data_IF_020813775638
#
_entry.id   IF_020813775638
#
_cell.length_a   1.000
_cell.length_b   1.000
_cell.length_c   1.000
_cell.angle_alpha   90.00
_cell.angle_beta   90.00
_cell.angle_gamma   90.00
#
_symmetry.space_group_name_H-M   'P 1'
#
loop_
_entity.id
_entity.type
_entity.pdbx_description
1 polymer ?
#
# COMPACT_ATOMS: atom_id res chain seq x y z
N UNK A 1 -76.44 -42.76 47.19
CA UNK A 1 -77.41 -43.30 45.80
C UNK A 1 -76.70 -41.65 45.62
N UNK A 2 -76.52 -42.28 44.15
CA UNK A 2 -75.63 -40.96 43.17
C UNK A 2 -76.37 -39.83 43.54
N UNK A 3 -76.12 -38.56 43.41
CA UNK A 3 -76.43 -37.05 42.63
C UNK A 3 -76.12 -37.20 41.33
N UNK A 4 -77.54 -37.05 40.52
CA UNK A 4 -76.90 -37.01 39.27
C UNK A 4 -77.32 -35.65 38.64
N UNK A 5 -76.62 -35.02 38.23
CA UNK A 5 -75.98 -33.46 38.03
C UNK A 5 -77.17 -33.36 36.23
N UNK A 6 -78.20 -32.27 36.03
CA UNK A 6 -78.74 -32.12 35.54
C UNK A 6 -77.87 -31.40 34.14
N UNK A 7 -78.36 -31.74 32.84
CA UNK A 7 -77.23 -31.23 31.59
C UNK A 7 -77.97 -30.32 31.41
N UNK A 8 -77.21 -29.08 31.02
CA UNK A 8 -77.69 -27.68 30.23
C UNK A 8 -77.86 -28.03 29.07
N UNK A 9 -78.98 -27.94 28.25
CA UNK A 9 -78.77 -27.83 27.17
C UNK A 9 -78.44 -26.74 26.28
N UNK A 10 -77.07 -26.89 25.28
CA UNK A 10 -76.43 -26.38 24.46
C UNK A 10 -77.73 -25.65 23.80
N UNK A 11 -77.61 -24.34 23.29
CA UNK A 11 -78.33 -23.18 22.67
C UNK A 11 -77.55 -23.22 21.03
N UNK A 12 -78.54 -23.45 20.16
CA UNK A 12 -78.01 -23.54 18.64
C UNK A 12 -77.11 -22.85 18.12
N UNK A 13 -77.16 -21.07 19.54
CA UNK A 13 -76.04 -20.12 18.63
C UNK A 13 -74.30 -20.78 19.68
N UNK A 14 -74.85 -21.53 20.78
CA UNK A 14 -73.16 -21.82 21.63
C UNK A 14 -72.65 -23.25 20.52
N UNK A 15 -73.64 -23.57 20.33
CA UNK A 15 -73.02 -24.90 19.16
C UNK A 15 -72.28 -24.39 18.06
N UNK A 16 -72.92 -23.15 17.13
CA UNK A 16 -72.47 -23.07 16.46
C UNK A 16 -71.07 -21.78 16.64
N UNK A 17 -70.59 -21.44 18.49
CA UNK A 17 -70.05 -20.97 18.44
C UNK A 17 -68.55 -21.93 18.44
N UNK A 18 -68.35 -22.66 19.09
CA UNK A 18 -67.68 -23.80 19.66
C UNK A 18 -67.00 -24.60 18.60
N UNK A 19 -68.24 -24.48 17.45
CA UNK A 19 -67.80 -25.54 16.05
C UNK A 19 -67.33 -24.33 15.02
N UNK A 20 -67.54 -23.24 15.13
CA UNK A 20 -67.07 -22.45 13.95
C UNK A 20 -66.23 -21.23 14.18
N UNK A 21 -66.41 -21.17 15.45
CA UNK A 21 -66.07 -19.66 15.80
C UNK A 21 -63.70 -20.01 16.26
N UNK A 22 -64.32 -20.93 17.46
CA UNK A 22 -63.20 -21.19 17.81
C UNK A 22 -61.96 -22.42 17.23
N UNK A 23 -62.53 -22.92 16.16
CA UNK A 23 -61.52 -23.38 14.93
C UNK A 23 -61.18 -22.13 14.13
N UNK A 24 -61.77 -21.61 13.98
CA UNK A 24 -61.34 -20.39 12.99
C UNK A 24 -60.68 -19.36 13.67
N UNK A 25 -60.60 -19.13 15.06
CA UNK A 25 -59.94 -18.36 15.69
C UNK A 25 -58.18 -18.82 15.99
N UNK A 26 -58.33 -19.58 15.82
CA UNK A 26 -57.31 -20.75 15.86
C UNK A 26 -56.45 -21.00 14.80
N UNK A 27 -56.99 -21.01 13.62
CA UNK A 27 -56.62 -21.30 12.10
C UNK A 27 -55.86 -19.82 11.65
N UNK A 28 -56.60 -18.72 12.29
CA UNK A 28 -56.13 -17.18 12.38
C UNK A 28 -55.08 -16.95 13.19
N UNK A 29 -54.64 -17.34 14.23
CA UNK A 29 -53.50 -17.37 15.23
C UNK A 29 -52.39 -18.06 14.62
N UNK A 30 -52.86 -19.32 13.92
CA UNK A 30 -51.90 -20.30 13.81
C UNK A 30 -51.18 -19.58 12.66
N UNK A 31 -52.16 -19.26 11.49
CA UNK A 31 -51.67 -18.23 10.58
C UNK A 31 -51.04 -17.40 10.42
N UNK A 32 -51.11 -16.60 11.50
CA UNK A 32 -50.22 -15.47 11.77
C UNK A 32 -48.97 -15.81 12.33
N UNK A 33 -48.58 -16.85 13.33
CA UNK A 33 -47.44 -16.90 13.73
C UNK A 33 -47.13 -17.80 12.43
N UNK A 34 -47.29 -18.18 11.78
CA UNK A 34 -46.46 -19.16 10.40
C UNK A 34 -45.83 -18.13 9.58
N UNK A 35 -47.41 -17.19 9.16
CA UNK A 35 -46.57 -15.62 8.37
C UNK A 35 -45.55 -14.88 9.02
N UNK A 36 -45.73 -14.80 10.17
CA UNK A 36 -44.66 -14.08 11.19
C UNK A 36 -43.40 -14.95 10.58
N UNK A 37 -42.98 -16.27 10.72
CA UNK A 37 -41.71 -17.08 10.30
C UNK A 37 -41.42 -16.74 8.93
N UNK A 38 -42.49 -16.46 8.18
CA UNK A 38 -41.91 -16.13 6.50
C UNK A 38 -41.38 -14.31 6.31
N UNK A 39 -41.49 -14.02 7.50
CA UNK A 39 -41.00 -12.40 7.31
C UNK A 39 -42.37 -11.33 7.06
N UNK A 40 -43.30 -11.46 7.08
CA UNK A 40 -44.53 -10.54 6.82
C UNK A 40 -44.34 -10.25 8.25
N UNK A 41 -45.09 -8.71 8.32
CA UNK A 41 -45.29 -8.01 9.11
C UNK A 41 -46.90 -8.03 9.12
N UNK A 42 -47.36 -9.00 10.06
CA UNK A 42 -48.53 -9.59 10.58
C UNK A 42 -48.95 -8.57 11.18
N UNK A 43 -48.09 -7.63 12.46
CA UNK A 43 -48.60 -6.98 13.32
C UNK A 43 -49.13 -5.46 12.50
N UNK A 44 -48.15 -4.93 11.55
CA UNK A 44 -48.43 -4.03 11.10
C UNK A 44 -50.45 -3.88 10.20
N UNK A 45 -49.88 -4.95 9.72
CA UNK A 45 -51.49 -5.28 8.85
C UNK A 45 -52.90 -5.35 9.75
N UNK A 46 -52.71 -5.51 10.98
CA UNK A 46 -53.64 -5.86 12.48
C UNK A 46 -53.41 -4.69 12.86
N UNK A 47 -52.89 -3.88 13.06
CA UNK A 47 -52.92 -2.45 13.30
C UNK A 47 -54.05 -1.36 11.92
N UNK A 48 -53.60 -2.09 10.99
CA UNK A 48 -54.10 -1.37 9.80
C UNK A 48 -56.03 -1.18 9.99
N UNK A 49 -56.24 -2.62 10.19
CA UNK A 49 -57.51 -2.83 9.81
C UNK A 49 -58.00 -2.29 11.35
N UNK A 50 -57.41 -2.43 12.21
CA UNK A 50 -58.45 -2.21 13.69
C UNK A 50 -58.17 -0.78 14.08
N UNK A 51 -57.89 0.21 12.92
CA UNK A 51 -58.32 1.52 12.88
C UNK A 51 -58.96 2.32 11.79
N UNK A 52 -59.75 0.93 11.66
CA UNK A 52 -60.88 0.99 10.30
C UNK A 52 -62.04 0.85 11.07
N UNK A 53 -62.09 0.03 11.92
CA UNK A 53 -63.22 -0.35 13.00
C UNK A 53 -63.71 0.55 14.35
N UNK A 54 -64.91 1.12 14.03
CA UNK A 54 -64.90 2.46 15.15
C UNK A 54 -65.52 2.06 16.10
N UNK A 55 -65.23 2.72 17.82
CA UNK A 55 -64.85 2.50 18.96
C UNK A 55 -63.25 1.46 19.36
N UNK A 56 -63.12 0.66 18.31
CA UNK A 56 -61.27 0.21 18.78
C UNK A 56 -60.01 1.59 18.62
N UNK A 57 -60.36 2.56 18.10
CA UNK A 57 -59.14 3.50 18.15
C UNK A 57 -58.57 4.13 19.37
N UNK A 58 -59.90 3.77 20.22
CA UNK A 58 -59.99 4.51 21.39
C UNK A 58 -58.39 3.59 22.62
N UNK A 59 -58.92 2.68 22.52
CA UNK A 59 -57.94 1.49 23.46
C UNK A 59 -56.66 1.34 23.25
N UNK A 60 -55.52 1.83 21.65
CA UNK A 60 -54.15 1.71 20.70
C UNK A 60 -53.60 2.44 21.59
N UNK A 61 -52.51 2.81 22.69
CA UNK A 61 -51.75 3.58 22.97
C UNK A 61 -51.16 4.27 21.70
N UNK A 62 -51.12 5.40 22.21
CA UNK A 62 -50.19 6.23 20.49
C UNK A 62 -48.64 6.07 20.75
N UNK A 63 -48.45 5.16 21.55
CA UNK A 63 -46.95 4.83 21.48
C UNK A 63 -46.60 3.88 20.31
N UNK A 64 -47.54 2.98 19.78
CA UNK A 64 -47.69 2.00 18.10
C UNK A 64 -48.52 2.94 17.27
N UNK A 65 -49.20 4.04 16.85
CA UNK A 65 -49.99 4.62 16.06
C UNK A 65 -48.72 5.50 14.87
N UNK A 66 -47.46 5.54 15.39
CA UNK A 66 -46.54 7.15 15.20
C UNK A 66 -45.39 6.37 14.37
N UNK A 67 -45.67 5.32 13.51
CA UNK A 67 -44.14 4.23 12.55
C UNK A 67 -44.06 4.02 11.46
N UNK A 68 -45.76 4.64 10.79
CA UNK A 68 -45.57 4.80 9.35
C UNK A 68 -45.27 5.42 8.21
N UNK A 69 -44.52 5.92 7.83
CA UNK A 69 -44.27 6.75 6.27
C UNK A 69 -43.31 8.01 6.24
N UNK A 70 -43.17 9.12 7.42
CA UNK A 70 -42.81 10.21 6.77
C UNK A 70 -41.02 10.29 7.47
N UNK A 71 -40.71 9.02 8.39
CA UNK A 71 -39.45 9.26 9.35
C UNK A 71 -38.39 8.64 8.51
N UNK A 72 -38.97 7.52 7.21
CA UNK A 72 -38.11 6.85 6.66
C UNK A 72 -37.00 7.54 5.54
N UNK A 73 -37.99 8.48 4.76
CA UNK A 73 -37.62 8.58 3.87
C UNK A 73 -36.35 9.87 4.02
N UNK A 74 -36.78 10.89 5.02
CA UNK A 74 -35.73 12.08 5.59
C UNK A 74 -34.48 11.37 6.11
N UNK A 75 -34.59 10.27 6.68
CA UNK A 75 -33.18 9.48 7.37
C UNK A 75 -32.77 9.02 6.24
N UNK A 76 -32.91 8.70 5.21
CA UNK A 76 -32.60 7.69 3.92
C UNK A 76 -31.67 8.97 3.14
N UNK A 77 -32.61 10.25 3.34
CA UNK A 77 -31.80 11.05 2.08
C UNK A 77 -30.48 12.12 2.96
N UNK A 78 -30.74 12.19 4.14
CA UNK A 78 -29.22 12.21 5.02
C UNK A 78 -28.20 11.42 4.92
N UNK A 79 -28.60 9.92 4.70
CA UNK A 79 -27.51 9.19 4.57
C UNK A 79 -27.36 9.18 3.12
N UNK A 80 -27.82 9.15 2.37
CA UNK A 80 -27.70 9.29 0.93
C UNK A 80 -26.69 10.60 0.85
N UNK A 81 -26.76 12.01 1.10
CA UNK A 81 -26.11 13.22 1.33
C UNK A 81 -24.65 12.52 2.06
N UNK A 82 -24.51 11.92 2.96
CA UNK A 82 -23.46 11.75 3.89
C UNK A 82 -22.75 10.64 3.11
N UNK A 83 -23.24 9.65 2.62
CA UNK A 83 -22.57 8.83 1.44
C UNK A 83 -21.93 9.12 0.35
N UNK A 84 -22.35 10.38 0.13
CA UNK A 84 -21.91 11.03 -1.43
C UNK A 84 -20.99 12.05 -0.98
N UNK A 85 -20.89 12.79 0.13
CA UNK A 85 -20.16 13.50 1.19
C UNK A 85 -18.91 12.84 1.26
N UNK A 86 -18.98 11.32 1.46
CA UNK A 86 -17.61 10.43 2.04
C UNK A 86 -16.93 10.03 0.74
N UNK A 87 -17.79 9.82 -0.02
CA UNK A 87 -17.44 9.22 -1.72
C UNK A 87 -16.53 10.80 -2.18
N UNK A 88 -17.18 11.38 -1.86
CA UNK A 88 -16.52 12.77 -2.22
C UNK A 88 -15.10 13.25 -1.61
N UNK A 89 -15.34 12.81 -0.48
CA UNK A 89 -14.17 12.97 -0.01
C UNK A 89 -12.80 12.29 0.33
N UNK A 90 -13.05 10.49 -0.40
CA UNK A 90 -13.02 9.64 -0.59
C UNK A 90 -12.02 9.58 -1.93
N UNK A 91 -13.24 10.36 -2.69
CA UNK A 91 -12.32 10.91 -4.57
C UNK A 91 -11.42 11.49 -4.33
N UNK A 92 -11.23 12.33 -3.38
CA UNK A 92 -10.29 13.11 -3.25
C UNK A 92 -8.85 12.66 -2.49
N UNK A 93 -8.84 11.78 -1.46
CA UNK A 93 -7.69 11.23 -0.77
C UNK A 93 -7.01 9.80 -2.14
N UNK A 94 -7.30 9.23 -2.63
CA UNK A 94 -7.12 8.18 -3.17
C UNK A 94 -6.74 9.06 -4.93
N UNK A 95 -7.30 10.70 -4.90
CA UNK A 95 -6.27 11.51 -6.29
C UNK A 95 -5.03 11.74 -5.88
N UNK A 96 -4.87 12.61 -4.70
CA UNK A 96 -3.72 12.39 -3.63
C UNK A 96 -2.99 11.39 -3.62
N UNK A 97 -3.36 10.32 -3.39
CA UNK A 97 -2.52 8.98 -3.40
C UNK A 97 -1.66 8.60 -4.41
N UNK A 98 -2.61 8.68 -5.39
CA UNK A 98 -2.17 8.34 -6.88
C UNK A 98 -1.02 9.29 -7.26
N UNK A 99 -1.51 10.69 -7.02
CA UNK A 99 -0.71 11.71 -7.14
C UNK A 99 0.88 11.51 -6.51
N UNK A 100 0.49 11.02 -5.43
CA UNK A 100 1.64 10.40 -4.49
C UNK A 100 2.90 9.65 -5.07
N UNK A 101 1.87 8.73 -4.94
CA UNK A 101 2.38 7.59 -5.80
C UNK A 101 2.95 7.55 -7.03
N UNK A 102 2.08 8.29 -8.01
CA UNK A 102 2.93 8.93 -9.44
C UNK A 102 4.59 10.09 -8.96
N UNK A 103 4.47 10.49 -8.08
CA UNK A 103 5.49 11.06 -7.97
C UNK A 103 6.71 10.47 -7.20
N UNK A 104 6.39 9.62 -6.07
CA UNK A 104 7.48 8.33 -5.32
C UNK A 104 7.98 7.77 -6.91
N UNK A 105 7.26 7.34 -7.65
CA UNK A 105 7.64 6.53 -9.09
C UNK A 105 8.45 7.18 -9.84
N UNK A 106 8.39 8.51 -10.05
CA UNK A 106 9.01 9.63 -10.97
C UNK A 106 10.21 9.82 -9.69
N UNK A 107 10.30 10.44 -8.76
CA UNK A 107 11.44 9.93 -8.16
C UNK A 107 12.24 8.91 -7.90
N UNK A 108 11.83 7.78 -8.29
CA UNK A 108 12.52 6.59 -8.14
C UNK A 108 13.14 6.38 -9.33
N UNK A 109 12.38 6.31 -10.57
CA UNK A 109 13.09 6.81 -11.67
C UNK A 109 14.42 7.41 -11.95
N UNK A 110 14.13 8.93 -11.38
CA UNK A 110 15.09 9.71 -11.30
C UNK A 110 16.17 9.57 -10.43
N UNK A 111 16.31 8.61 -9.32
CA UNK A 111 17.23 8.44 -8.32
C UNK A 111 18.06 6.75 -9.09
N UNK A 112 17.43 6.24 -10.11
CA UNK A 112 18.07 5.43 -10.44
C UNK A 112 18.67 5.62 -11.94
N UNK A 113 18.13 6.36 -12.26
CA UNK A 113 19.22 7.20 -13.28
C UNK A 113 20.22 7.59 -12.64
N UNK A 114 20.45 8.77 -11.85
CA UNK A 114 21.55 9.49 -10.77
C UNK A 114 22.07 7.83 -10.68
N UNK A 115 21.94 7.03 -9.87
CA UNK A 115 22.71 5.94 -9.25
C UNK A 115 23.21 5.27 -10.67
N UNK A 116 22.53 5.23 -11.89
CA UNK A 116 23.37 4.65 -12.94
C UNK A 116 24.27 5.48 -13.48
N UNK A 117 24.15 7.08 -13.79
CA UNK A 117 24.81 8.11 -14.27
C UNK A 117 25.97 8.55 -13.08
N UNK A 118 25.79 8.07 -11.91
CA UNK A 118 27.30 8.27 -11.38
C UNK A 118 28.31 7.08 -11.19
N UNK A 119 27.96 6.08 -11.33
CA UNK A 119 28.51 4.50 -12.11
C UNK A 119 28.94 4.77 -12.93
N UNK A 120 28.72 4.96 -13.87
CA UNK A 120 29.29 5.48 -15.46
C UNK A 120 30.55 6.23 -15.21
N UNK A 121 29.89 7.62 -14.43
CA UNK A 121 30.82 8.46 -14.16
C UNK A 121 32.24 8.28 -13.33
N UNK A 122 32.22 7.29 -12.48
CA UNK A 122 32.72 6.24 -11.81
C UNK A 122 34.04 5.55 -12.45
N UNK A 123 33.31 4.72 -13.12
CA UNK A 123 34.02 3.57 -14.59
C UNK A 123 34.82 4.74 -15.80
N UNK A 124 34.10 5.95 -16.12
CA UNK A 124 34.66 6.43 -17.08
C UNK A 124 35.95 7.56 -16.20
N UNK A 125 35.68 7.79 -15.11
CA UNK A 125 37.23 8.75 -14.30
C UNK A 125 38.21 7.20 -14.20
N UNK A 126 37.25 6.12 -13.34
CA UNK A 126 38.44 5.36 -13.15
C UNK A 126 39.12 4.70 -14.86
N UNK A 127 38.61 4.19 -15.78
CA UNK A 127 39.65 3.38 -16.67
C UNK A 127 39.79 4.98 -17.54
N UNK A 128 39.60 6.22 -17.38
CA UNK A 128 40.38 7.67 -18.07
C UNK A 128 41.98 7.48 -17.39
N UNK A 129 41.47 7.28 -15.82
CA UNK A 129 42.40 7.60 -14.94
C UNK A 129 43.79 6.07 -14.81
N UNK A 130 42.99 4.75 -15.16
CA UNK A 130 43.78 3.96 -15.01
C UNK A 130 44.69 3.79 -16.53
N UNK A 131 44.44 4.45 -17.20
CA UNK A 131 45.04 4.71 -18.99
C UNK A 131 46.15 5.60 -19.02
N UNK A 132 45.82 7.04 -17.86
CA UNK A 132 46.51 7.94 -17.74
C UNK A 132 47.63 7.36 -16.62
N UNK A 133 47.90 6.90 -15.64
CA UNK A 133 48.29 5.91 -14.63
C UNK A 133 49.47 5.28 -15.63
N UNK A 134 48.62 4.50 -16.38
CA UNK A 134 49.77 3.55 -17.17
C UNK A 134 51.28 4.82 -17.89
N UNK A 135 50.24 5.71 -18.40
CA UNK A 135 51.15 6.00 -19.18
C UNK A 135 52.52 7.28 -18.39
N UNK A 136 52.01 7.58 -17.35
CA UNK A 136 52.47 8.11 -16.44
C UNK A 136 53.36 6.80 -15.59
N UNK A 137 52.86 5.55 -15.49
CA UNK A 137 53.80 4.94 -14.85
C UNK A 137 55.47 4.45 -16.23
N UNK A 138 55.00 3.89 -17.29
CA UNK A 138 55.66 4.00 -18.42
C UNK A 138 56.93 5.33 -18.43
N UNK A 139 56.22 6.38 -18.38
CA UNK A 139 57.39 7.53 -18.51
C UNK A 139 58.65 7.84 -17.03
N UNK A 140 57.45 7.00 -15.88
CA UNK A 140 58.54 6.77 -14.63
C UNK A 140 59.21 5.68 -14.77
N UNK A 141 59.01 4.56 -15.49
CA UNK A 141 59.80 3.44 -15.90
C UNK A 141 61.00 4.09 -16.94
N UNK A 142 60.65 4.99 -17.75
CA UNK A 142 61.82 5.55 -18.44
C UNK A 142 62.56 6.01 -17.91
N UNK A 143 62.14 7.21 -17.41
CA UNK A 143 62.88 7.93 -16.34
C UNK A 143 64.01 7.38 -15.30
N UNK A 144 63.10 6.72 -14.54
CA UNK A 144 64.09 5.26 -13.93
C UNK A 144 65.75 4.32 -14.13
N UNK A 145 64.93 4.82 -15.94
CA UNK A 145 66.75 3.56 -16.33
C UNK A 145 67.27 4.93 -16.87
N UNK A 146 67.58 5.88 -16.47
CA UNK A 146 68.01 6.83 -16.77
C UNK A 146 69.24 7.43 -15.37
N UNK A 147 70.32 8.28 -15.50
CA UNK A 147 71.16 8.57 -14.53
C UNK A 147 70.04 9.46 -13.65
N UNK A 148 70.09 9.93 -12.62
CA UNK A 148 69.62 10.78 -11.43
C UNK A 148 69.67 12.25 -11.81
N UNK A 149 70.99 12.18 -12.24
CA UNK A 149 70.60 13.59 -12.95
C UNK A 149 70.41 14.57 -14.48
N UNK A 150 70.27 13.58 -15.04
CA UNK A 150 69.76 13.75 -16.15
C UNK A 150 68.08 13.46 -16.32
N UNK A 151 67.58 12.00 -15.27
CA UNK A 151 65.87 12.62 -14.93
C UNK A 151 65.68 13.67 -14.19
N UNK A 152 66.37 14.50 -13.28
CA UNK A 152 66.06 15.08 -12.61
C UNK A 152 65.71 16.71 -13.54
N UNK A 153 66.97 16.85 -14.40
CA UNK A 153 66.76 17.90 -15.34
C UNK A 153 65.25 17.79 -16.20
N UNK A 154 64.92 16.58 -16.63
CA UNK A 154 64.20 16.40 -17.26
C UNK A 154 63.27 17.17 -16.61
N UNK A 155 62.73 16.48 -15.30
CA UNK A 155 61.37 16.66 -14.31
C UNK A 155 61.46 17.86 -13.55
N UNK A 156 62.49 18.45 -14.16
CA UNK A 156 62.66 19.95 -13.67
C UNK A 156 61.89 21.22 -14.38
N UNK A 157 61.82 19.82 -15.81
CA UNK A 157 61.00 20.92 -17.18
C UNK A 157 59.68 20.66 -16.84
N UNK A 158 59.09 19.71 -16.11
CA UNK A 158 57.79 19.47 -15.76
C UNK A 158 57.50 20.64 -15.54
N UNK A 159 55.59 20.68 -15.53
CA UNK A 159 54.71 20.98 -14.26
C UNK A 159 54.62 20.48 -13.03
N UNK A 160 54.49 21.17 -12.17
CA UNK A 160 54.70 21.01 -10.09
C UNK A 160 53.70 19.34 -10.66
N UNK A 161 52.96 19.31 -11.20
CA UNK A 161 51.65 18.42 -11.01
C UNK A 161 52.10 16.77 -11.92
N UNK A 162 52.70 17.51 -13.04
CA UNK A 162 53.31 16.23 -13.75
C UNK A 162 54.58 15.53 -13.09
N UNK A 163 55.07 16.27 -12.46
CA UNK A 163 56.21 15.74 -11.71
C UNK A 163 55.77 15.19 -10.41
N UNK A 164 55.10 15.67 -9.68
CA UNK A 164 54.81 14.65 -8.60
C UNK A 164 54.11 13.44 -9.10
N UNK A 165 52.95 13.65 -10.23
CA UNK A 165 52.33 12.34 -10.45
C UNK A 165 53.39 11.30 -11.35
N UNK A 166 54.49 11.50 -12.04
CA UNK A 166 55.56 10.55 -12.48
C UNK A 166 56.44 10.04 -11.33
N UNK A 167 56.90 10.96 -10.68
CA UNK A 167 58.27 10.71 -9.26
C UNK A 167 57.01 9.84 -8.57
N UNK A 168 55.69 10.10 -7.80
CA UNK A 168 54.81 8.98 -7.13
C UNK A 168 54.64 7.29 -7.64
N UNK A 169 55.12 7.33 -8.96
CA UNK A 169 54.55 6.13 -10.09
C UNK A 169 56.89 4.83 -9.81
N UNK A 170 57.22 5.91 -9.06
CA UNK A 170 58.54 5.56 -9.51
C UNK A 170 58.98 4.83 -7.77
N UNK A 171 60.12 3.88 -7.43
CA UNK A 171 60.36 3.65 -5.95
C UNK A 171 61.15 4.77 -5.24
N UNK A 172 60.96 4.50 -4.17
CA UNK A 172 61.68 5.77 -3.20
C UNK A 172 62.97 6.19 -3.25
N UNK A 173 64.01 5.31 -3.60
CA UNK A 173 65.45 5.32 -3.98
C UNK A 173 65.75 5.50 -5.31
N UNK A 174 65.19 5.53 -6.00
CA UNK A 174 64.82 6.76 -7.13
C UNK A 174 64.38 7.80 -7.49
N UNK A 175 63.04 7.70 -6.55
CA UNK A 175 62.74 9.33 -6.40
C UNK A 175 63.41 10.40 -5.26
N UNK A 176 64.01 9.92 -4.46
CA UNK A 176 65.02 10.59 -3.60
C UNK A 176 66.58 10.60 -4.27
N UNK A 177 66.98 9.83 -5.33
CA UNK A 177 67.71 9.77 -6.02
C UNK A 177 67.49 11.54 -7.38
N UNK A 178 66.55 11.56 -7.43
CA UNK A 178 66.08 12.73 -8.39
C UNK A 178 65.62 13.51 -7.62
N UNK A 179 65.63 13.90 -6.69
CA UNK A 179 65.27 15.02 -5.73
C UNK A 179 66.19 15.81 -5.33
N UNK A 180 67.16 14.73 -4.90
CA UNK A 180 68.79 15.16 -4.61
C UNK A 180 69.44 15.47 -5.05
N UNK A 181 69.04 15.75 -6.83
CA UNK A 181 69.69 16.22 -7.92
C UNK A 181 69.03 17.51 -8.61
N UNK A 182 67.75 17.59 -7.87
CA UNK A 182 66.61 18.84 -8.25
C UNK A 182 67.41 20.19 -7.54
N UNK A 183 66.76 21.53 -8.27
CA UNK A 183 66.37 22.86 -7.44
C UNK A 183 65.90 22.31 -6.05
N UNK A 184 66.74 23.20 -5.03
CA UNK A 184 66.22 22.90 -3.43
C UNK A 184 64.72 23.25 -3.44
N UNK A 185 64.12 24.31 -4.07
CA UNK A 185 62.73 25.01 -3.82
C UNK A 185 62.03 24.27 -4.31
N UNK A 186 62.01 23.73 -5.80
CA UNK A 186 61.33 22.69 -6.58
C UNK A 186 61.35 21.14 -6.05
N UNK A 187 62.35 20.87 -5.36
CA UNK A 187 62.13 19.20 -4.48
C UNK A 187 61.38 19.67 -3.38
N UNK A 188 61.28 20.73 -2.86
CA UNK A 188 60.75 20.88 -1.61
C UNK A 188 59.15 20.78 -1.95
N UNK A 189 58.55 21.75 -3.17
CA UNK A 189 57.14 21.81 -3.77
C UNK A 189 56.77 20.57 -3.81
N UNK A 190 57.25 19.99 -4.60
CA UNK A 190 57.23 18.70 -5.31
C UNK A 190 56.89 17.52 -3.98
N UNK A 191 57.34 17.48 -3.07
CA UNK A 191 57.93 16.83 -1.46
C UNK A 191 56.20 16.96 -0.66
N UNK A 192 55.98 17.99 -0.91
CA UNK A 192 54.62 18.85 0.14
C UNK A 192 53.86 17.93 -1.18
N UNK A 193 53.54 18.18 -2.37
CA UNK A 193 52.42 17.76 -3.28
C UNK A 193 52.35 16.35 -3.25
N UNK A 194 53.76 15.82 -3.12
CA UNK A 194 53.62 13.99 -2.86
C UNK A 194 52.77 13.54 -1.60
N UNK A 195 52.47 13.59 -0.76
CA UNK A 195 51.78 13.76 0.50
C UNK A 195 50.20 13.54 0.38
N UNK A 196 49.89 15.42 -0.47
CA UNK A 196 48.70 15.79 0.18
C UNK A 196 47.74 15.06 -1.48
N UNK A 197 48.53 14.80 -2.48
CA UNK A 197 47.77 14.46 -3.87
C UNK A 197 47.41 12.33 -3.39
N UNK A 198 47.77 12.12 -2.52
CA UNK A 198 47.62 10.63 -2.45
C UNK A 198 45.82 11.00 -1.22
N UNK A 199 46.04 11.53 -0.19
CA UNK A 199 45.02 11.80 0.56
C UNK A 199 43.40 12.35 0.02
N UNK A 200 43.62 13.35 -1.30
CA UNK A 200 42.21 13.91 -1.25
C UNK A 200 41.44 12.94 -2.62
N UNK A 201 42.40 12.41 -3.56
CA UNK A 201 41.54 11.52 -4.61
C UNK A 201 41.05 10.20 -4.37
N UNK A 202 41.79 9.67 -3.25
CA UNK A 202 40.80 7.97 -2.97
C UNK A 202 39.89 8.56 -1.53
N UNK A 203 39.93 9.47 -1.00
CA UNK A 203 38.93 9.95 -0.08
C UNK A 203 37.31 10.46 -1.21
N UNK A 204 37.92 11.21 -2.33
CA UNK A 204 36.62 11.95 -3.08
C UNK A 204 36.48 10.34 -3.81
N UNK A 205 36.60 9.39 -4.48
CA UNK A 205 35.88 8.09 -5.24
C UNK A 205 35.47 7.74 -4.19
N UNK A 206 35.79 7.32 -2.65
CA UNK A 206 35.24 6.69 -1.31
C UNK A 206 34.13 7.66 -1.20
N UNK A 207 34.23 8.86 -1.06
CA UNK A 207 33.14 9.71 -0.86
C UNK A 207 31.68 9.23 -2.05
N UNK A 208 32.22 8.83 -3.37
CA UNK A 208 31.40 9.37 -4.43
C UNK A 208 30.50 7.54 -4.32
N UNK A 209 31.20 6.43 -4.03
CA UNK A 209 30.98 5.10 -3.62
C UNK A 209 30.04 4.88 -2.53
N UNK A 210 30.48 5.64 -1.38
CA UNK A 210 29.43 5.52 0.03
C UNK A 210 27.87 6.60 -0.51
N UNK A 211 27.95 7.22 -1.58
CA UNK A 211 26.81 7.74 -1.78
C UNK A 211 25.81 7.05 -3.04
N UNK A 212 26.97 6.17 -3.83
CA UNK A 212 26.06 5.28 -4.92
C UNK A 212 25.52 4.28 -3.95
N UNK A 213 26.00 3.54 -2.75
CA UNK A 213 25.45 2.73 -1.75
C UNK A 213 24.49 2.77 -0.68
N UNK A 214 24.60 4.28 -0.32
CA UNK A 214 23.65 4.49 0.10
C UNK A 214 21.98 5.00 -0.60
N UNK A 215 22.49 5.58 -1.79
CA UNK A 215 20.99 5.00 -2.61
C UNK A 215 20.53 4.08 -3.15
N UNK A 216 21.75 3.09 -3.25
CA UNK A 216 20.74 1.77 -4.00
C UNK A 216 20.22 1.06 -2.57
N UNK A 217 21.02 1.35 -1.43
CA UNK A 217 19.96 0.96 -0.56
C UNK A 217 18.87 1.41 0.00
N UNK A 218 18.58 3.02 -0.10
CA UNK A 218 17.56 3.44 0.03
C UNK A 218 16.30 3.20 -1.76
N UNK A 219 16.65 2.51 -2.68
CA UNK A 219 16.27 2.25 -3.51
C UNK A 219 15.38 0.40 -3.38
N UNK A 220 16.61 -0.27 -2.60
CA UNK A 220 16.58 -1.51 -1.93
C UNK A 220 15.37 -1.19 -1.06
N UNK A 221 15.18 -0.54 -0.08
CA UNK A 221 14.36 -0.91 1.01
C UNK A 221 12.94 -0.38 0.16
N UNK A 222 12.79 0.83 -0.19
CA UNK A 222 11.69 1.45 -0.99
C UNK A 222 10.81 -0.39 -2.14
N UNK A 223 11.95 -0.78 -2.66
CA UNK A 223 11.56 -1.97 -3.58
C UNK A 223 11.16 -3.40 -2.71
N UNK A 224 11.78 -3.40 -1.42
CA UNK A 224 11.31 -4.62 -0.58
C UNK A 224 10.17 -4.67 -0.19
N UNK A 225 9.23 -3.55 -0.50
CA UNK A 225 8.10 -3.02 0.55
C UNK A 225 6.91 -3.93 -1.10
N UNK A 226 7.51 -3.35 -2.01
CA UNK A 226 7.03 -4.33 -3.49
C UNK A 226 6.99 -5.45 -3.54
N UNK A 227 7.75 -6.15 -3.32
CA UNK A 227 8.69 -7.81 -3.65
C UNK A 227 7.53 -8.81 -2.35
N UNK A 228 7.21 -7.67 -1.33
CA UNK A 228 6.55 -8.49 -0.40
C UNK A 228 4.95 -8.47 -0.70
N UNK A 229 4.38 -7.28 -1.50
CA UNK A 229 2.74 -7.37 -2.10
C UNK A 229 3.06 -8.61 -2.80
N UNK A 230 4.01 -9.15 -3.68
CA UNK A 230 3.96 -9.95 -4.91
C UNK A 230 3.84 -11.37 -4.57
N UNK A 231 4.72 -11.55 -3.71
CA UNK A 231 4.18 -13.34 -2.11
C UNK A 231 3.05 -12.95 -2.10
N UNK A 232 2.26 -11.65 -1.73
CA UNK A 232 1.08 -11.79 -0.72
C UNK A 232 0.09 -12.26 -1.87
N UNK A 233 -0.30 -11.10 -3.17
CA UNK A 233 -0.95 -11.45 -4.23
C UNK A 233 -1.15 -12.97 -4.89
N UNK A 234 0.32 -13.50 -4.77
CA UNK A 234 0.39 -15.05 -5.56
C UNK A 234 -0.26 -15.92 -4.59
N UNK A 235 0.06 -15.73 -2.73
CA UNK A 235 -0.65 -16.51 -2.08
C UNK A 235 -2.45 -16.15 -1.79
N UNK A 236 -3.02 -15.21 -1.83
CA UNK A 236 -4.36 -14.72 -1.87
C UNK A 236 -4.49 -15.39 -3.68
N UNK A 237 -3.80 -15.66 -4.99
CA UNK A 237 -4.04 -15.98 -6.04
C UNK A 237 -4.44 -17.70 -5.95
N UNK A 238 -3.91 -18.19 -4.85
CA UNK A 238 -4.06 -19.54 -4.88
C UNK A 238 -4.88 -20.23 -3.62
N UNK A 239 -5.44 -18.80 -2.37
CA UNK A 239 -6.14 -19.18 -1.74
C UNK A 239 -7.53 -19.37 -2.15
N UNK A 240 -8.88 -20.42 -1.08
CA UNK A 240 -10.24 -19.81 -1.58
C UNK A 240 -10.98 -18.43 -2.12
N UNK A 241 -12.01 -18.50 -2.82
CA UNK A 241 -12.44 -17.35 -3.09
C UNK A 241 -12.88 -16.77 -1.46
N UNK A 242 -13.60 -17.73 -1.45
CA UNK A 242 -14.24 -17.25 0.29
C UNK A 242 -13.44 -16.99 1.41
N UNK A 243 -12.13 -18.34 1.40
CA UNK A 243 -11.52 -17.60 2.78
C UNK A 243 -10.39 -16.15 2.66
N UNK A 244 -10.53 -16.17 1.23
CA UNK A 244 -9.58 -14.71 1.01
C UNK A 244 -10.55 -13.72 0.99
N UNK A 245 -11.78 -13.96 0.90
CA UNK A 245 -12.95 -12.77 0.80
C UNK A 245 -13.16 -12.24 2.18
N UNK A 246 -13.01 -13.05 3.60
CA UNK A 246 -13.05 -12.58 4.82
C UNK A 246 -11.53 -12.14 4.99
N UNK A 247 -10.28 -12.42 4.38
CA UNK A 247 -9.04 -12.41 5.17
C UNK A 247 -9.31 -10.40 4.50
N UNK A 248 -9.76 -10.02 3.15
CA UNK A 248 -9.81 -9.39 2.37
C UNK A 248 -10.67 -8.18 3.17
N UNK A 249 -11.69 -8.89 3.59
CA UNK A 249 -12.76 -7.80 4.77
C UNK A 249 -11.95 -7.15 5.79
N UNK A 250 -11.18 -8.37 6.90
CA UNK A 250 -10.84 -7.93 7.57
C UNK A 250 -9.38 -6.77 7.15
N UNK A 251 -9.13 -6.93 6.01
CA UNK A 251 -7.73 -6.46 5.60
C UNK A 251 -8.60 -4.90 5.35
N UNK A 252 -9.47 -4.77 4.63
CA UNK A 252 -9.85 -3.12 4.33
C UNK A 252 -10.50 -2.66 5.76
N UNK A 253 -10.46 -2.92 6.75
CA UNK A 253 -10.89 -2.13 8.33
C UNK A 253 -9.82 -1.92 8.74
N UNK A 254 -8.51 -2.47 8.63
CA UNK A 254 -7.31 -2.45 9.06
C UNK A 254 -5.80 -1.66 8.26
N UNK A 255 -6.04 -1.95 6.99
CA UNK A 255 -4.85 -1.56 6.03
C UNK A 255 -5.27 -2.02 4.87
N UNK A 256 -6.63 -0.72 4.48
CA UNK A 256 -7.24 -0.38 3.41
C UNK A 256 -5.94 -0.37 2.01
N UNK A 257 -5.36 0.33 2.21
CA UNK A 257 -3.91 0.31 0.74
C UNK A 257 -3.42 -1.37 0.70
N UNK A 258 -3.44 -1.86 1.31
CA UNK A 258 -2.65 -2.93 1.42
C UNK A 258 -3.53 -4.34 0.68
N UNK A 259 -4.69 -4.09 1.03
CA UNK A 259 -6.16 -5.09 0.81
C UNK A 259 -6.48 -4.57 -0.60
N UNK A 260 -5.85 -3.73 -1.32
CA UNK A 260 -6.56 -3.11 -2.56
C UNK A 260 -5.17 -2.99 -3.13
N UNK A 261 -3.72 -3.02 -2.56
CA UNK A 261 -2.88 -3.46 -3.91
C UNK A 261 -3.31 -4.94 -3.85
N UNK A 262 -2.68 -5.72 -3.48
CA UNK A 262 -3.12 -7.07 -3.41
C UNK A 262 -4.51 -7.70 -4.14
N UNK A 263 -5.27 -7.08 -4.35
CA UNK A 263 -6.62 -7.20 -5.07
C UNK A 263 -6.01 -7.06 -6.61
N UNK A 264 -5.62 -5.36 -6.49
CA UNK A 264 -5.03 -4.79 -8.08
C UNK A 264 -4.28 -5.58 -8.70
N UNK A 265 -3.27 -6.21 -7.68
CA UNK A 265 -2.48 -7.01 -8.63
C UNK A 265 -2.50 -8.34 -9.02
N UNK A 266 -4.10 -9.22 -8.61
CA UNK A 266 -4.34 -10.38 -8.75
C UNK A 266 -4.57 -10.35 -10.30
N UNK A 267 -4.94 -11.49 -11.24
CA UNK A 267 -5.94 -11.14 -12.49
C UNK A 267 -7.07 -11.66 -12.03
N UNK A 268 -8.15 -10.86 -13.35
CA UNK A 268 -9.24 -10.49 -13.31
C UNK A 268 -10.07 -11.37 -12.96
N UNK A 269 -10.09 -12.74 -13.47
CA UNK A 269 -10.69 -13.70 -12.71
C UNK A 269 -10.80 -14.31 -11.36
N UNK A 270 -9.29 -14.18 -10.72
CA UNK A 270 -9.36 -14.43 -9.21
C UNK A 270 -9.80 -12.92 -8.39
N UNK A 271 -9.44 -12.37 -8.67
CA UNK A 271 -10.44 -10.76 -8.24
C UNK A 271 -11.97 -10.94 -8.63
N UNK A 272 -12.51 -11.12 -9.42
CA UNK A 272 -13.80 -11.32 -9.75
C UNK A 272 -14.68 -12.34 -8.76
N UNK A 273 -13.46 -13.46 -8.06
CA UNK A 273 -14.12 -14.86 -7.40
C UNK A 273 -14.10 -14.20 -6.24
N UNK A 274 -13.20 -13.41 -5.82
CA UNK A 274 -13.29 -12.90 -4.42
C UNK A 274 -14.24 -11.61 -4.12
N UNK A 275 -14.51 -11.11 -4.62
CA UNK A 275 -15.31 -10.06 -4.54
C UNK A 275 -16.74 -10.44 -4.89
N UNK A 276 -16.90 -11.84 -5.56
CA UNK A 276 -18.09 -12.18 -5.67
C UNK A 276 -18.34 -12.52 -4.17
N UNK A 277 -17.04 -13.17 -3.55
CA UNK A 277 -17.52 -14.03 -2.11
C UNK A 277 -17.77 -12.88 -1.25
N UNK A 278 -17.10 -11.70 -1.73
CA UNK A 278 -17.17 -10.47 -0.70
C UNK A 278 -18.94 -10.12 -0.69
N UNK A 279 -19.31 -9.57 -1.74
CA UNK A 279 -20.79 -9.67 -2.23
C UNK A 279 -21.73 -10.78 -1.20
N UNK A 280 -20.97 -11.71 -1.02
CA UNK A 280 -21.71 -12.51 -0.52
C UNK A 280 -22.12 -12.31 1.40
N UNK A 281 -20.56 -12.50 2.07
CA UNK A 281 -20.88 -11.95 3.06
C UNK A 281 -21.23 -10.31 3.43
N UNK A 282 -21.31 -9.34 2.11
CA UNK A 282 -22.28 -7.78 2.45
C UNK A 282 -23.76 -8.09 2.97
N UNK A 283 -24.05 -9.47 1.96
CA UNK A 283 -25.35 -9.64 2.00
C UNK A 283 -26.14 -10.43 3.56
N UNK A 284 -24.71 -10.64 3.84
CA UNK A 284 -25.35 -11.83 5.14
C UNK A 284 -25.50 -10.56 6.22
N UNK A 285 -24.01 -10.45 6.48
CA UNK A 285 -23.33 -8.89 7.30
C UNK A 285 -24.16 -7.17 6.85
N UNK A 286 -25.20 -7.46 5.71
CA UNK A 286 -25.30 -6.13 5.80
C UNK A 286 -24.84 -5.21 5.60
N UNK A 287 -23.23 -5.22 5.08
CA UNK A 287 -22.19 -4.12 4.81
C UNK A 287 -22.26 -4.28 3.24
N UNK A 288 -21.17 -3.09 2.94
CA UNK A 288 -21.13 -2.66 1.37
C UNK A 288 -19.24 -2.87 0.94
N UNK A 289 -18.97 -3.65 1.90
CA UNK A 289 -16.96 -3.86 1.61
C UNK A 289 -17.03 -4.31 0.42
N UNK A 290 -17.27 -4.80 -0.20
CA UNK A 290 -17.20 -5.26 -1.82
C UNK A 290 -17.75 -4.01 -2.89
N UNK A 291 -18.49 -3.16 -2.65
CA UNK A 291 -18.82 -1.91 -3.02
C UNK A 291 -17.56 -0.86 -2.67
N UNK A 292 -16.89 -0.94 -1.75
CA UNK A 292 -15.66 -0.34 -1.21
C UNK A 292 -14.58 -0.56 -1.58
N UNK A 293 -14.80 -1.52 -1.85
CA UNK A 293 -13.44 -2.20 -2.97
C UNK A 293 -13.13 -2.24 -3.96
N UNK A 294 -14.61 -2.45 -4.97
CA UNK A 294 -14.70 -1.72 -6.31
C UNK A 294 -14.23 -0.53 -6.67
N UNK A 295 -14.76 0.34 -5.20
CA UNK A 295 -14.55 1.69 -6.10
C UNK A 295 -12.88 2.36 -5.45
N UNK A 296 -12.26 1.48 -4.62
CA UNK A 296 -10.91 1.92 -4.58
C UNK A 296 -10.17 0.89 -5.51
N UNK A 297 -10.75 0.14 -5.96
CA UNK A 297 -9.86 -0.41 -7.63
C UNK A 297 -9.23 0.30 -8.91
N UNK A 298 -10.40 1.21 -8.75
CA UNK A 298 -11.16 1.93 -10.05
C UNK A 298 -9.62 3.44 -10.19
N UNK A 299 -9.62 3.64 -8.84
CA UNK A 299 -8.80 4.95 -8.62
C UNK A 299 -7.11 4.85 -8.57
#
# INVERSE_FOLDING_TARGET
MEEIQEEREYSRWEWLFYMIIIPALFATLLGGVFLSFLGVNVLGHVLGWANTVPYVEKLIPDDYAASSGEDKEANTEKQLQGLQEEQTKNQQTIASLTQEAEKKDSAIQALEKQVSDLQKLIEDKRTTEEERQKQYQELAKLYSTMSPKNAAAIVENLSLEEAVTVLKKMKADQQAGILAKMDPKKAADISILLKDSVVNKDDDIAALQERVQVLTKALSETRKDSSNIDALINTFSQMPAEDAAAIIRSLMGTNQNRAISILAGMSDDKRASILAAVVKEDTEKKENVAAKITSELLR
#
